data_IF_295608695730
#
_entry.id   IF_295608695730
#
_cell.length_a   1.000
_cell.length_b   1.000
_cell.length_c   1.000
_cell.angle_alpha   90.00
_cell.angle_beta   90.00
_cell.angle_gamma   90.00
#
_symmetry.space_group_name_H-M   'P 1'
#
loop_
_entity.id
_entity.type
_entity.pdbx_description
1 polymer ?
#
# COMPACT_ATOMS: atom_id res chain seq x y z
N UNK A 1 -29.30 23.97 -14.52
CA UNK A 1 -27.63 23.63 -14.33
C UNK A 1 -27.85 22.32 -12.55
N UNK A 2 -29.05 22.05 -12.42
CA UNK A 2 -29.46 21.75 -10.98
C UNK A 2 -29.77 20.03 -10.70
N UNK A 3 -30.52 19.80 -12.44
CA UNK A 3 -30.29 18.49 -12.59
C UNK A 3 -29.41 16.93 -12.70
N UNK A 4 -27.95 17.43 -12.58
CA UNK A 4 -26.81 16.40 -12.47
C UNK A 4 -26.85 16.26 -10.93
N UNK A 5 -27.11 16.82 -10.34
CA UNK A 5 -26.26 16.69 -8.47
C UNK A 5 -27.10 15.17 -8.07
N UNK A 6 -27.38 14.55 -8.84
CA UNK A 6 -28.07 12.64 -8.47
C UNK A 6 -27.32 12.45 -9.21
N UNK A 7 -26.20 12.02 -10.35
CA UNK A 7 -25.76 11.11 -10.85
C UNK A 7 -24.75 10.38 -10.23
N UNK A 8 -24.75 9.33 -9.65
CA UNK A 8 -23.46 8.54 -9.27
C UNK A 8 -22.42 8.63 -9.72
N UNK A 9 -21.32 8.86 -9.17
CA UNK A 9 -20.19 9.23 -9.20
C UNK A 9 -18.94 8.46 -8.18
N UNK A 10 -18.23 7.41 -9.22
CA UNK A 10 -17.53 7.00 -7.73
C UNK A 10 -15.62 7.10 -8.99
N UNK A 11 -14.80 7.53 -8.15
CA UNK A 11 -13.16 7.59 -8.80
C UNK A 11 -12.86 6.50 -8.80
N UNK A 12 -12.24 6.64 -10.23
CA UNK A 12 -11.74 5.15 -10.76
C UNK A 12 -10.43 5.08 -10.13
N UNK A 13 -10.32 3.63 -9.07
CA UNK A 13 -8.77 3.99 -7.78
C UNK A 13 -8.72 2.01 -7.75
N UNK A 14 -6.88 1.92 -8.19
CA UNK A 14 -6.88 1.04 -7.62
C UNK A 14 -7.38 -0.05 -6.11
N UNK A 15 -7.67 0.59 -5.60
CA UNK A 15 -8.22 0.31 -3.89
C UNK A 15 -9.75 -0.05 -4.22
N UNK A 16 -10.29 0.59 -5.23
CA UNK A 16 -12.32 -0.27 -5.34
C UNK A 16 -11.83 -1.65 -6.20
N UNK A 17 -10.84 -1.49 -7.20
CA UNK A 17 -10.72 -2.83 -7.87
C UNK A 17 -11.14 -3.97 -6.69
N UNK A 18 -9.56 -3.63 -5.66
CA UNK A 18 -9.69 -5.01 -4.72
C UNK A 18 -10.89 -5.09 -4.11
N UNK A 19 -11.67 -4.13 -2.92
CA UNK A 19 -13.05 -4.27 -2.77
C UNK A 19 -13.67 -5.28 -3.49
N UNK A 20 -13.98 -4.82 -4.82
CA UNK A 20 -14.35 -5.15 -5.81
C UNK A 20 -14.37 -6.75 -5.72
N UNK A 21 -12.89 -7.27 -6.12
CA UNK A 21 -12.36 -8.31 -6.13
C UNK A 21 -12.89 -9.60 -4.98
N UNK A 22 -12.65 -8.74 -4.71
CA UNK A 22 -12.64 -9.64 -2.65
C UNK A 22 -14.33 -9.70 -2.54
N UNK A 23 -15.04 -9.08 -2.50
CA UNK A 23 -16.50 -9.34 -2.98
C UNK A 23 -17.05 -10.46 -4.18
N UNK A 24 -16.40 -9.87 -4.95
CA UNK A 24 -16.87 -10.81 -6.01
C UNK A 24 -16.17 -12.19 -6.73
N UNK A 25 -14.96 -12.57 -6.37
CA UNK A 25 -14.38 -13.54 -5.76
C UNK A 25 -12.71 -13.94 -4.64
N UNK A 26 -14.00 -13.89 -3.47
CA UNK A 26 -13.35 -13.75 -1.87
C UNK A 26 -12.82 -15.13 -2.18
N UNK A 27 -12.84 -16.46 -2.90
CA UNK A 27 -12.16 -17.70 -2.12
C UNK A 27 -11.24 -17.35 -3.68
N UNK A 28 -10.82 -16.91 -4.51
CA UNK A 28 -9.93 -17.05 -5.47
C UNK A 28 -8.75 -16.54 -5.57
N UNK A 29 -7.46 -17.26 -5.55
CA UNK A 29 -6.43 -17.26 -5.27
C UNK A 29 -5.61 -15.35 -5.72
N UNK A 30 -5.17 -14.84 -5.00
CA UNK A 30 -4.70 -13.58 -5.47
C UNK A 30 -3.52 -13.51 -5.42
N UNK A 31 -2.51 -14.07 -4.00
CA UNK A 31 -1.51 -13.71 -4.05
C UNK A 31 -0.76 -15.06 -3.91
N UNK A 32 0.75 -15.41 -4.82
CA UNK A 32 1.40 -16.34 -4.34
C UNK A 32 2.97 -15.76 -4.26
N UNK A 33 3.43 -16.52 -3.35
CA UNK A 33 4.68 -16.46 -3.14
C UNK A 33 5.07 -17.12 -1.96
N UNK A 34 6.19 -18.28 -2.81
CA UNK A 34 6.48 -19.36 -2.60
C UNK A 34 5.55 -20.71 -2.32
N UNK A 35 5.56 -21.23 -0.92
CA UNK A 35 4.32 -22.02 -0.59
C UNK A 35 3.30 -21.01 -0.20
N UNK A 36 3.31 -20.00 -0.01
CA UNK A 36 2.13 -18.77 0.89
C UNK A 36 1.23 -18.17 -0.21
N UNK A 37 -0.03 -18.95 0.38
CA UNK A 37 -1.08 -18.53 -0.65
C UNK A 37 -2.35 -17.69 -0.11
N UNK A 38 -2.51 -16.61 -0.51
CA UNK A 38 -3.75 -15.98 0.00
C UNK A 38 -5.05 -15.57 -1.07
N UNK A 39 -6.11 -15.62 -0.68
CA UNK A 39 -7.11 -15.40 -1.45
C UNK A 39 -7.64 -13.68 -1.56
N UNK A 40 -8.45 -13.55 -2.44
CA UNK A 40 -8.26 -11.89 -2.67
C UNK A 40 -9.33 -11.59 -1.40
N UNK A 41 -10.45 -12.15 -0.55
CA UNK A 41 -11.02 -12.17 0.95
C UNK A 41 -9.50 -11.75 2.08
N UNK A 42 -8.90 -13.18 2.17
CA UNK A 42 -7.13 -12.94 3.00
C UNK A 42 -6.49 -11.13 2.48
N UNK A 43 -6.20 -11.46 1.24
CA UNK A 43 -5.23 -10.26 0.84
C UNK A 43 -6.42 -9.33 1.01
N UNK A 44 -7.30 -8.91 0.83
CA UNK A 44 -8.18 -7.67 1.24
C UNK A 44 -8.34 -7.44 3.14
N UNK A 45 -8.21 -8.15 3.64
CA UNK A 45 -8.60 -8.19 5.19
C UNK A 45 -7.24 -7.95 5.83
N UNK A 46 -5.94 -8.38 4.97
CA UNK A 46 -4.29 -7.79 5.45
C UNK A 46 -4.40 -6.33 4.49
N UNK A 47 -4.73 -5.96 3.68
CA UNK A 47 -4.72 -4.54 3.24
C UNK A 47 -5.58 -3.75 4.32
N UNK A 48 -6.76 -4.06 4.32
CA UNK A 48 -7.25 -2.98 5.79
C UNK A 48 -6.60 -2.75 6.74
N UNK A 49 -6.21 -4.13 7.71
CA UNK A 49 -4.91 -4.34 8.82
C UNK A 49 -4.03 -2.58 8.59
N UNK A 50 -3.37 -3.05 7.22
CA UNK A 50 -2.01 -2.24 7.32
C UNK A 50 -2.90 -0.55 7.40
N UNK A 51 -4.06 -0.83 6.79
CA UNK A 51 -4.32 0.82 6.45
C UNK A 51 -4.83 1.14 7.79
N UNK A 52 -5.43 0.52 8.66
CA UNK A 52 -5.91 0.66 9.94
C UNK A 52 -4.48 0.99 10.78
N UNK A 53 -3.31 -0.25 11.33
CA UNK A 53 -2.60 0.43 11.61
C UNK A 53 -1.48 1.86 11.10
N UNK A 54 -1.82 2.12 10.05
CA UNK A 54 -1.17 3.44 9.54
C UNK A 54 -2.00 5.01 10.27
N UNK A 55 -3.29 4.43 10.12
CA UNK A 55 -4.13 5.38 10.98
C UNK A 55 -4.01 5.94 12.10
N UNK A 56 -3.74 4.66 12.92
CA UNK A 56 -4.19 4.53 14.41
C UNK A 56 -2.28 5.24 15.04
N UNK A 57 -1.33 5.05 13.76
CA UNK A 57 -0.10 5.65 13.95
C UNK A 57 -0.16 7.21 13.82
N UNK A 58 -1.19 7.47 13.10
CA UNK A 58 -1.20 9.20 13.15
C UNK A 58 -1.00 9.78 11.64
N UNK A 59 -1.17 8.58 10.59
CA UNK A 59 -1.07 8.87 9.01
C UNK A 59 -2.35 9.46 8.73
N UNK A 60 -1.71 11.01 8.26
CA UNK A 60 -2.59 12.14 7.64
C UNK A 60 -2.86 11.97 6.12
N UNK A 61 -3.48 12.10 5.66
CA UNK A 61 -4.37 12.23 4.25
C UNK A 61 -2.77 13.09 3.27
N UNK A 62 -2.51 12.31 2.40
CA UNK A 62 -1.32 13.04 1.73
C UNK A 62 0.24 12.64 2.47
N UNK A 63 0.33 12.27 3.57
CA UNK A 63 1.67 11.80 4.60
C UNK A 63 2.23 10.63 3.60
N UNK A 64 3.38 11.07 3.80
CA UNK A 64 4.33 9.71 2.73
C UNK A 64 4.77 8.83 3.47
N UNK A 65 4.53 7.76 2.84
CA UNK A 65 5.00 6.23 3.70
C UNK A 65 5.84 5.23 2.41
N UNK A 66 6.84 5.13 3.47
CA UNK A 66 8.58 4.38 2.07
C UNK A 66 8.41 3.38 2.78
N UNK A 67 8.39 2.09 1.48
CA UNK A 67 8.41 1.12 1.68
C UNK A 67 10.12 0.82 1.27
N UNK A 68 10.87 -0.07 1.84
CA UNK A 68 12.08 -0.73 1.36
C UNK A 68 12.08 -2.28 1.52
N UNK A 69 11.79 -2.78 0.53
CA UNK A 69 11.42 -3.96 0.48
C UNK A 69 11.48 -4.93 -0.57
N UNK A 70 11.88 -6.34 -1.19
CA UNK A 70 11.85 -6.74 -2.62
C UNK A 70 10.29 -6.87 -3.03
N UNK A 71 10.10 -7.43 -4.08
CA UNK A 71 8.76 -7.74 -4.57
C UNK A 71 8.08 -8.93 -3.63
N UNK A 72 7.55 -8.59 -2.53
CA UNK A 72 7.02 -9.93 -1.72
C UNK A 72 5.52 -9.50 -1.70
N UNK A 73 4.79 -10.21 -0.58
CA UNK A 73 3.59 -9.79 -0.51
C UNK A 73 2.75 -8.42 0.17
N UNK A 74 4.57 -8.31 0.96
CA UNK A 74 4.29 -6.33 2.05
C UNK A 74 4.30 -5.38 1.00
N UNK A 75 5.42 -5.64 0.11
CA UNK A 75 5.11 -4.37 -1.17
C UNK A 75 3.53 -4.51 -2.24
N UNK A 76 3.12 -5.65 -2.09
CA UNK A 76 2.11 -5.64 -2.79
C UNK A 76 0.65 -5.02 -2.15
N UNK A 77 0.70 -5.47 -0.76
CA UNK A 77 0.00 -4.73 0.32
C UNK A 77 0.24 -3.65 0.57
N UNK A 78 1.21 -2.73 0.36
CA UNK A 78 1.80 -1.55 0.46
C UNK A 78 0.83 -0.92 -0.46
N UNK A 79 1.01 -1.45 -1.76
CA UNK A 79 0.20 -0.68 -3.25
C UNK A 79 -1.46 -0.12 -2.50
N UNK A 80 -1.30 -0.57 -1.85
CA UNK A 80 -3.07 -0.94 -1.68
C UNK A 80 -3.44 -0.54 -0.38
N UNK A 81 -2.52 -0.64 0.64
CA UNK A 81 -3.01 -0.45 2.07
C UNK A 81 -2.39 1.35 2.54
N UNK A 82 -1.58 1.75 1.62
CA UNK A 82 -1.29 2.93 1.97
C UNK A 82 -2.30 4.22 1.84
N UNK A 83 -2.47 3.70 0.46
CA UNK A 83 -3.52 4.58 -0.59
C UNK A 83 -5.26 4.62 0.06
N UNK A 84 -5.41 3.18 0.48
CA UNK A 84 -6.73 3.06 1.33
C UNK A 84 -6.48 3.37 2.79
N UNK A 85 -5.12 3.82 3.48
CA UNK A 85 -4.88 4.68 4.59
C UNK A 85 -5.17 6.39 3.93
N UNK A 86 -5.21 6.81 2.69
CA UNK A 86 -5.03 8.36 2.59
C UNK A 86 -3.45 8.52 2.52
N UNK A 87 -3.01 7.67 2.36
CA UNK A 87 -1.27 8.14 2.12
C UNK A 87 -1.10 7.59 0.87
N UNK A 88 0.44 8.10 0.32
CA UNK A 88 1.11 8.17 -0.99
C UNK A 88 2.21 7.37 -0.33
N UNK A 89 2.26 5.86 -1.14
CA UNK A 89 3.66 4.82 -1.20
C UNK A 89 4.69 5.38 -1.94
N UNK A 90 5.60 5.30 -1.07
CA UNK A 90 7.53 5.98 -1.89
C UNK A 90 8.03 4.27 -1.64
N UNK A 91 7.89 3.67 -3.17
CA UNK A 91 8.23 2.60 -3.00
C UNK A 91 9.88 2.44 -3.53
N UNK A 92 10.35 2.68 -2.90
CA UNK A 92 12.11 2.45 -3.07
C UNK A 92 12.83 1.91 -3.74
N UNK A 93 13.52 1.56 -4.63
CA UNK A 93 14.38 0.24 -5.07
C UNK A 93 15.45 -0.41 -4.24
N UNK A 94 15.32 -1.54 -3.73
CA UNK A 94 16.27 -2.05 -3.19
C UNK A 94 17.81 -2.00 -3.60
N UNK A 95 18.34 -1.78 -4.86
CA UNK A 95 19.01 -1.21 -5.30
C UNK A 95 20.12 0.05 -5.46
N UNK A 96 19.78 0.76 -4.63
CA UNK A 96 20.04 1.86 -4.45
C UNK A 96 21.27 1.80 -3.31
N UNK A 97 22.34 2.79 -3.16
CA UNK A 97 23.00 2.49 -1.74
C UNK A 97 22.17 3.53 -0.92
N UNK A 98 22.66 3.64 0.47
CA UNK A 98 22.65 4.59 1.59
C UNK A 98 22.34 5.75 1.28
N UNK A 99 23.58 6.84 0.66
CA UNK A 99 23.22 7.93 0.36
C UNK A 99 22.34 8.60 -0.40
N UNK A 100 21.78 7.37 -1.28
CA UNK A 100 20.64 7.43 -2.31
C UNK A 100 19.05 7.43 -1.61
N UNK A 101 19.09 6.37 -0.62
CA UNK A 101 17.87 6.10 -0.43
C UNK A 101 17.64 7.32 0.86
N UNK A 102 18.79 7.38 1.33
CA UNK A 102 18.82 8.97 2.61
C UNK A 102 18.37 10.14 1.58
N UNK A 103 18.66 10.40 0.44
CA UNK A 103 17.78 11.55 -0.12
C UNK A 103 16.80 11.09 -0.39
N UNK A 104 16.30 10.28 -0.73
CA UNK A 104 14.63 9.71 -1.35
C UNK A 104 13.94 10.10 -0.47
N UNK A 105 14.54 9.55 0.95
CA UNK A 105 13.85 10.02 2.46
C UNK A 105 13.17 11.19 2.79
N UNK A 106 14.67 12.02 2.60
CA UNK A 106 14.49 13.74 2.69
C UNK A 106 13.39 14.03 2.01
N UNK A 107 13.71 13.79 0.69
CA UNK A 107 13.14 14.79 -0.69
C UNK A 107 12.24 14.38 -0.28
N UNK A 108 11.28 13.33 -0.23
CA UNK A 108 9.94 13.03 -0.38
C UNK A 108 9.02 13.21 1.11
N UNK A 109 9.74 13.65 1.92
CA UNK A 109 9.03 13.63 3.37
C UNK A 109 8.43 12.44 4.27
N UNK A 110 8.72 11.57 3.53
CA UNK A 110 8.39 10.64 4.47
C UNK A 110 8.37 10.16 5.42
N UNK A 111 7.22 9.97 6.53
CA UNK A 111 6.57 10.06 7.65
C UNK A 111 6.83 8.83 8.44
N UNK A 112 6.43 7.25 7.84
CA UNK A 112 6.85 6.42 7.80
C UNK A 112 7.89 5.74 7.10
N UNK A 113 8.35 4.69 7.44
CA UNK A 113 9.47 3.63 6.81
C UNK A 113 9.21 2.09 7.21
N UNK A 114 9.14 1.37 6.48
CA UNK A 114 9.04 0.04 6.56
C UNK A 114 10.39 -0.60 5.72
N UNK A 115 10.93 -1.35 6.36
CA UNK A 115 12.27 -1.93 5.53
C UNK A 115 12.08 -3.80 6.10
N UNK A 116 12.62 -4.10 4.84
CA UNK A 116 12.45 -5.73 5.12
C UNK A 116 14.57 -5.65 6.01
N UNK A 117 14.15 -7.00 6.46
CA UNK A 117 15.00 -6.61 7.86
C UNK A 117 16.19 -6.89 7.28
N UNK A 118 16.76 -7.82 5.98
CA UNK A 118 17.65 -7.91 5.38
C UNK A 118 18.04 -6.38 4.34
N UNK A 119 17.63 -5.61 4.25
CA UNK A 119 18.11 -4.12 4.20
C UNK A 119 17.84 -3.14 4.87
N UNK A 120 17.91 -3.56 6.53
CA UNK A 120 17.73 -2.61 7.63
C UNK A 120 19.25 -2.10 7.62
N UNK A 121 20.19 -2.67 7.03
CA UNK A 121 21.72 -2.02 7.23
C UNK A 121 22.07 -1.03 6.36
N UNK A 122 20.92 -0.54 5.31
CA UNK A 122 21.12 0.61 4.14
C UNK A 122 20.44 1.43 5.04
N UNK A 123 19.29 1.76 5.93
CA UNK A 123 19.13 2.84 6.42
C UNK A 123 19.72 3.80 7.35
#
# INVERSE_FOLDING_TARGET
MSEFRHVYRTELSPVSFLTRSAYVFPDKVAVVHGAMRYTYREFHARVNRLASALRLAGLAKHDRVAFLCPNIPAMLEAHYGVPAAGGVLVAINTRLNSDEIGYILGHSGARFLFVDAELEPLV
#
